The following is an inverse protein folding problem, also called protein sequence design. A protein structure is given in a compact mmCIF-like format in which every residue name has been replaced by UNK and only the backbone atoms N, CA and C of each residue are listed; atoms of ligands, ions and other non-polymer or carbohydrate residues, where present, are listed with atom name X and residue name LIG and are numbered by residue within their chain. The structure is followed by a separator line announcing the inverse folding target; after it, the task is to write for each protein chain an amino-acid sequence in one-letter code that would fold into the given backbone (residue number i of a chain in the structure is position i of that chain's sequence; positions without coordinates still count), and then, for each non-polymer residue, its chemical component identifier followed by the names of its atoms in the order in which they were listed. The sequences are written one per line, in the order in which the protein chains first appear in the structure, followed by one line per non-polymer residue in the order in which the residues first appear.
data_IF_954172533821
#
_entry.id   IF_954172533821
#
_cell.length_a   1.000
_cell.length_b   1.000
_cell.length_c   1.000
_cell.angle_alpha   90.00
_cell.angle_beta   90.00
_cell.angle_gamma   90.00
#
_symmetry.space_group_name_H-M   'P 1'
#
loop_
_entity.id
_entity.type
_entity.pdbx_description
1 polymer ?
#
# COMPACT_ATOMS: atom_id res chain seq x y z
N UNK A 1 3.34 -18.08 -40.47
CA UNK A 1 3.34 -18.34 -38.91
C UNK A 1 2.99 -16.99 -38.06
N UNK A 2 3.25 -16.33 -38.23
CA UNK A 2 2.43 -14.79 -37.43
C UNK A 2 1.01 -14.30 -37.43
N UNK A 3 0.62 -14.63 -38.26
CA UNK A 3 -0.99 -14.08 -38.43
C UNK A 3 -1.80 -15.69 -37.72
N UNK A 4 -0.99 -16.84 -37.70
CA UNK A 4 -2.21 -17.84 -37.55
C UNK A 4 -2.26 -17.57 -35.97
N UNK A 5 -1.01 -17.12 -35.05
CA UNK A 5 -0.67 -17.25 -33.78
C UNK A 5 -1.64 -16.24 -32.94
N UNK A 6 -2.74 -14.69 -34.30
CA UNK A 6 -3.00 -13.86 -33.38
C UNK A 6 -4.43 -14.61 -34.00
N UNK A 7 -4.63 -14.91 -34.61
CA UNK A 7 -6.05 -15.41 -34.77
C UNK A 7 -6.28 -16.80 -33.38
N UNK A 8 -5.45 -17.63 -33.47
CA UNK A 8 -5.56 -18.35 -32.43
C UNK A 8 -5.54 -17.91 -30.94
N UNK A 9 -4.82 -16.86 -30.82
CA UNK A 9 -4.93 -15.97 -29.36
C UNK A 9 -6.32 -15.18 -29.32
N UNK A 10 -7.14 -14.98 -30.75
CA UNK A 10 -8.02 -14.01 -30.06
C UNK A 10 -9.25 -15.33 -30.30
N UNK A 11 -8.91 -16.12 -31.30
CA UNK A 11 -10.13 -17.08 -30.86
C UNK A 11 -10.29 -17.93 -29.54
N UNK A 12 -8.93 -17.99 -28.92
CA UNK A 12 -8.91 -18.48 -27.04
C UNK A 12 -9.73 -17.50 -26.51
N UNK A 13 -9.38 -16.00 -26.79
CA UNK A 13 -10.25 -14.73 -25.82
C UNK A 13 -11.61 -14.85 -26.17
N UNK A 14 -12.10 -15.08 -27.56
CA UNK A 14 -13.46 -14.75 -27.72
C UNK A 14 -13.99 -16.59 -27.03
N UNK A 15 -13.39 -17.48 -27.10
CA UNK A 15 -13.55 -18.96 -26.41
C UNK A 15 -13.94 -18.65 -24.86
N UNK A 16 -13.00 -18.16 -24.48
CA UNK A 16 -12.78 -17.79 -23.12
C UNK A 16 -13.76 -16.83 -22.77
N UNK A 17 -14.18 -15.63 -23.28
CA UNK A 17 -15.51 -15.13 -23.18
C UNK A 17 -16.90 -15.58 -23.07
N UNK A 18 -17.15 -16.91 -23.94
CA UNK A 18 -18.30 -17.38 -24.18
C UNK A 18 -18.10 -18.49 -23.14
N UNK A 19 -17.35 -18.91 -22.73
CA UNK A 19 -17.10 -20.18 -21.37
C UNK A 19 -17.90 -19.51 -20.22
N UNK A 20 -17.35 -18.26 -20.21
CA UNK A 20 -17.84 -17.35 -19.09
C UNK A 20 -19.49 -16.99 -18.54
N UNK A 21 -19.96 -17.00 -20.09
CA UNK A 21 -21.38 -16.52 -19.98
C UNK A 21 -22.15 -18.02 -20.16
N UNK A 22 -21.51 -19.67 -19.45
CA UNK A 22 -22.71 -20.12 -19.34
C UNK A 22 -22.77 -20.72 -18.20
N UNK A 23 -23.13 -20.36 -17.12
CA UNK A 23 -24.21 -20.74 -15.95
C UNK A 23 -24.86 -20.13 -15.39
N UNK A 24 -26.01 -20.07 -16.24
CA UNK A 24 -27.38 -20.17 -15.84
C UNK A 24 -27.37 -21.46 -15.56
N UNK A 25 -27.49 -21.62 -13.90
CA UNK A 25 -28.26 -22.39 -13.16
C UNK A 25 -29.45 -22.57 -13.39
N UNK A 26 -30.25 -23.24 -14.55
CA UNK A 26 -31.41 -23.58 -14.03
C UNK A 26 -32.01 -23.75 -13.06
N UNK A 27 -31.90 -23.00 -11.40
CA UNK A 27 -33.08 -23.17 -10.62
C UNK A 27 -34.42 -23.50 -10.70
N UNK A 28 -34.75 -24.64 -10.59
CA UNK A 28 -36.45 -24.53 -10.59
C UNK A 28 -36.97 -23.18 -9.37
N UNK A 29 -37.61 -22.85 -10.03
CA UNK A 29 -38.49 -21.93 -9.25
C UNK A 29 -39.61 -22.63 -8.18
N UNK A 30 -38.93 -23.34 -7.23
CA UNK A 30 -39.48 -24.07 -5.96
C UNK A 30 -40.06 -22.21 -5.05
N UNK A 31 -41.43 -22.30 -4.96
CA UNK A 31 -42.58 -21.33 -4.39
C UNK A 31 -41.39 -20.07 -3.35
N UNK A 32 -42.15 -19.10 -3.95
CA UNK A 32 -41.26 -18.08 -3.11
C UNK A 32 -41.11 -18.24 -1.38
N UNK A 33 -40.16 -18.77 -0.90
CA UNK A 33 -39.79 -19.18 0.72
C UNK A 33 -38.81 -17.75 0.75
N UNK A 34 -39.50 -17.47 2.21
CA UNK A 34 -39.11 -16.58 3.13
C UNK A 34 -37.65 -17.08 2.75
N UNK A 35 -36.65 -16.12 3.11
CA UNK A 35 -35.24 -16.48 3.05
C UNK A 35 -34.97 -15.55 4.00
N UNK A 36 -33.69 -15.93 4.72
CA UNK A 36 -32.93 -14.99 5.21
C UNK A 36 -31.49 -15.07 4.15
N UNK A 37 -30.86 -13.46 3.74
CA UNK A 37 -29.54 -13.28 3.29
C UNK A 37 -28.71 -12.65 4.36
N UNK A 38 -27.20 -13.53 4.26
CA UNK A 38 -26.99 -13.21 5.40
C UNK A 38 -25.47 -12.43 4.35
N UNK A 39 -24.75 -11.49 4.75
CA UNK A 39 -23.37 -11.38 4.27
C UNK A 39 -22.17 -11.14 5.70
N UNK A 40 -20.88 -11.51 5.04
CA UNK A 40 -19.69 -11.75 6.06
C UNK A 40 -18.67 -10.32 5.56
N UNK A 41 -18.73 -9.68 6.75
CA UNK A 41 -17.64 -8.50 6.88
C UNK A 41 -16.23 -8.90 7.73
N UNK A 42 -15.60 -9.76 7.08
CA UNK A 42 -13.97 -9.84 8.12
C UNK A 42 -13.24 -8.98 7.89
N UNK A 43 -12.70 -8.19 8.22
CA UNK A 43 -11.73 -7.14 8.51
C UNK A 43 -11.62 -5.62 8.57
N UNK A 44 -11.27 -4.62 8.30
CA UNK A 44 -11.18 -3.24 8.29
C UNK A 44 -12.79 -2.59 7.76
N UNK A 45 -13.90 -1.48 8.16
CA UNK A 45 -14.60 -1.14 7.48
C UNK A 45 -13.81 -0.38 6.20
N UNK A 46 -14.20 -0.13 4.88
CA UNK A 46 -13.80 0.75 4.08
C UNK A 46 -14.74 0.64 2.94
N UNK A 47 -13.96 1.24 1.74
CA UNK A 47 -15.01 1.54 0.97
C UNK A 47 -15.39 0.18 -0.26
N UNK A 48 -14.70 -1.10 0.33
CA UNK A 48 -15.16 -2.05 -0.40
C UNK A 48 -16.11 -2.81 0.42
N UNK A 49 -16.21 -2.35 1.37
CA UNK A 49 -17.08 -3.38 2.33
C UNK A 49 -18.42 -2.65 2.84
N UNK A 50 -18.36 -1.23 2.42
CA UNK A 50 -19.72 -0.43 2.41
C UNK A 50 -20.42 -0.78 1.19
N UNK A 51 -19.67 -0.85 0.21
CA UNK A 51 -19.95 -1.41 -1.64
C UNK A 51 -20.69 -2.57 -1.06
N UNK A 52 -19.94 -3.67 -0.80
CA UNK A 52 -20.85 -5.30 -0.42
C UNK A 52 -22.36 -4.97 0.57
N UNK A 53 -22.46 -3.93 1.73
CA UNK A 53 -23.39 -3.96 1.88
C UNK A 53 -24.55 -3.53 1.16
N UNK A 54 -23.83 -2.00 0.64
CA UNK A 54 -24.92 -1.03 -0.42
C UNK A 54 -25.90 -2.70 -1.16
N UNK A 55 -25.14 -3.09 -1.94
CA UNK A 55 -25.02 -4.62 -3.24
C UNK A 55 -26.07 -5.16 -2.47
N UNK A 56 -25.68 -5.79 -1.57
CA UNK A 56 -26.30 -6.95 -0.71
C UNK A 56 -27.70 -6.49 -0.11
N UNK A 57 -27.47 -5.22 0.50
CA UNK A 57 -29.10 -4.62 1.16
C UNK A 57 -29.79 -5.04 -0.11
N UNK A 58 -29.57 -3.87 -1.48
CA UNK A 58 -30.42 -4.12 -2.23
C UNK A 58 -31.13 -5.41 -2.84
N UNK A 59 -30.06 -6.31 -2.95
CA UNK A 59 -30.68 -7.75 -3.22
C UNK A 59 -31.19 -7.58 -2.24
N UNK A 60 -31.01 -7.56 -0.48
CA UNK A 60 -32.17 -8.37 0.10
C UNK A 60 -33.64 -7.52 0.18
N UNK A 61 -33.78 -6.32 -0.40
CA UNK A 61 -35.00 -5.61 -0.85
C UNK A 61 -35.44 -6.32 -2.05
N UNK A 62 -35.02 -6.49 -2.95
CA UNK A 62 -35.82 -7.10 -4.28
C UNK A 62 -35.95 -8.21 -4.22
N UNK A 63 -35.51 -8.88 -3.20
CA UNK A 63 -35.66 -10.94 -3.03
C UNK A 63 -36.69 -10.56 -1.86
N UNK A 64 -37.21 -9.50 -1.50
CA UNK A 64 -38.09 -9.19 -0.08
C UNK A 64 -37.82 -10.47 0.77
N UNK A 65 -36.50 -10.31 0.99
CA UNK A 65 -35.57 -10.97 2.26
C UNK A 65 -36.73 -10.80 3.88
N UNK A 66 -36.84 -12.09 4.44
CA UNK A 66 -37.23 -12.03 5.65
C UNK A 66 -36.44 -10.69 6.72
N UNK A 67 -35.48 -10.87 6.83
CA UNK A 67 -34.20 -10.57 7.02
C UNK A 67 -32.83 -10.50 6.45
N UNK A 68 -32.05 -9.55 7.09
CA UNK A 68 -30.60 -9.50 6.31
C UNK A 68 -29.81 -9.23 7.31
N UNK A 69 -28.67 -10.31 7.37
CA UNK A 69 -28.50 -11.14 8.61
C UNK A 69 -26.60 -10.02 7.99
N UNK A 70 -26.02 -9.51 8.83
CA UNK A 70 -24.88 -8.38 8.97
C UNK A 70 -23.80 -9.04 9.56
N UNK A 71 -23.54 -10.15 9.57
CA UNK A 71 -22.05 -10.82 10.11
C UNK A 71 -20.76 -10.08 10.23
N UNK A 72 -20.60 -9.81 11.48
CA UNK A 72 -19.34 -8.36 11.44
C UNK A 72 -17.92 -9.47 12.09
N UNK A 73 -16.65 -9.09 11.76
CA UNK A 73 -15.66 -9.09 12.60
C UNK A 73 -14.92 -8.09 12.10
N UNK A 74 -14.83 -7.10 12.80
CA UNK A 74 -13.94 -5.93 12.56
C UNK A 74 -13.01 -5.37 13.57
N UNK A 75 -11.91 -4.74 13.47
CA UNK A 75 -11.10 -3.82 14.24
C UNK A 75 -11.84 -2.47 14.20
N UNK A 76 -12.55 -2.34 13.54
CA UNK A 76 -12.89 -0.88 12.90
C UNK A 76 -12.38 -0.07 11.44
N UNK A 77 -12.36 1.25 11.30
CA UNK A 77 -12.22 1.55 9.82
C UNK A 77 -12.50 2.94 9.60
N UNK A 78 -13.14 3.23 8.49
CA UNK A 78 -13.35 4.77 8.01
C UNK A 78 -14.31 5.23 8.57
N UNK A 79 -14.86 6.84 8.97
CA UNK A 79 -15.58 6.80 9.77
C UNK A 79 -16.69 7.49 8.56
N UNK A 80 -16.34 7.55 7.52
CA UNK A 80 -17.11 7.91 5.95
C UNK A 80 -17.95 5.94 5.30
N UNK A 81 -17.32 5.25 5.70
CA UNK A 81 -17.36 4.14 5.42
C UNK A 81 -18.60 3.64 6.08
N UNK A 82 -17.97 4.08 7.44
CA UNK A 82 -19.06 3.51 8.61
C UNK A 82 -20.23 4.59 8.95
N UNK A 83 -20.31 5.63 8.39
CA UNK A 83 -21.67 6.59 8.28
C UNK A 83 -22.52 6.41 7.10
N UNK A 84 -21.53 5.74 6.39
CA UNK A 84 -22.46 5.12 4.39
C UNK A 84 -23.02 4.01 5.07
N UNK A 85 -23.04 3.03 5.79
CA UNK A 85 -23.38 1.70 5.90
C UNK A 85 -24.76 2.07 7.29
N UNK A 86 -24.25 3.03 8.18
CA UNK A 86 -25.51 3.40 8.79
C UNK A 86 -26.58 3.61 8.01
N UNK A 87 -26.24 4.61 7.38
CA UNK A 87 -27.42 5.42 6.92
C UNK A 87 -28.03 4.03 5.94
N UNK A 88 -27.45 3.58 4.95
CA UNK A 88 -28.36 2.04 4.60
C UNK A 88 -28.93 1.21 5.40
N UNK A 89 -28.57 1.18 6.43
CA UNK A 89 -29.45 0.67 7.33
C UNK A 89 -30.36 1.01 8.28
N UNK A 90 -30.54 2.67 8.79
CA UNK A 90 -31.83 3.27 8.59
C UNK A 90 -32.75 3.83 7.86
N UNK A 91 -32.04 3.86 6.27
CA UNK A 91 -33.07 3.76 5.10
C UNK A 91 -33.55 2.28 4.98
N UNK A 92 -33.25 1.24 5.22
CA UNK A 92 -33.29 -0.30 5.02
C UNK A 92 -34.90 -0.89 4.73
N UNK A 93 -35.30 -1.12 3.72
CA UNK A 93 -36.90 -1.62 3.59
C UNK A 93 -36.68 -2.99 4.42
N UNK A 94 -35.67 -3.66 4.54
CA UNK A 94 -35.79 -4.98 5.28
C UNK A 94 -35.07 -5.08 7.10
N UNK A 95 -35.91 -5.89 7.47
CA UNK A 95 -35.14 -5.75 8.48
C UNK A 95 -33.24 -6.27 8.96
N UNK A 96 -32.25 -5.42 9.51
CA UNK A 96 -30.75 -5.62 9.60
C UNK A 96 -30.76 -6.36 10.78
N UNK A 97 -29.99 -7.40 10.96
CA UNK A 97 -29.74 -7.99 11.86
C UNK A 97 -28.67 -8.07 12.32
N UNK A 98 -27.40 -7.28 12.84
CA UNK A 98 -25.87 -7.22 13.20
C UNK A 98 -25.35 -8.48 14.41
N UNK A 99 -24.82 -9.16 13.49
CA UNK A 99 -23.85 -10.27 14.25
C UNK A 99 -22.55 -10.72 14.28
N UNK A 100 -22.33 -9.96 15.94
CA UNK A 100 -20.47 -10.09 15.78
C UNK A 100 -20.39 -11.84 15.99
N UNK A 101 -19.84 -11.98 15.16
CA UNK A 101 -19.35 -13.34 14.84
C UNK A 101 -17.99 -13.88 14.18
N UNK A 102 -17.94 -14.97 14.11
CA UNK A 102 -17.45 -16.16 14.57
C UNK A 102 -17.27 -15.78 16.34
N UNK A 103 -16.97 -16.97 17.04
CA UNK A 103 -16.52 -16.78 18.26
C UNK A 103 -15.28 -16.45 18.34
N UNK A 104 -14.88 -15.53 19.31
CA UNK A 104 -13.45 -14.40 19.04
C UNK A 104 -13.33 -13.97 18.40
N UNK A 105 -14.37 -13.30 17.38
CA UNK A 105 -14.46 -11.97 16.37
C UNK A 105 -15.03 -11.04 17.16
N UNK A 106 -14.73 -9.39 17.19
CA UNK A 106 -15.06 -8.16 17.75
C UNK A 106 -15.62 -7.08 16.70
N UNK A 107 -16.56 -6.56 17.22
CA UNK A 107 -17.16 -5.41 16.57
C UNK A 107 -16.68 -4.03 17.39
N UNK A 108 -14.88 -3.57 16.86
CA UNK A 108 -14.52 -2.61 17.86
C UNK A 108 -14.89 -1.29 16.19
N UNK A 109 -14.38 -0.27 17.42
CA UNK A 109 -14.56 1.14 16.89
C UNK A 109 -15.81 1.14 15.75
N UNK A 110 -15.98 1.37 14.16
CA UNK A 110 -17.09 1.38 13.42
C UNK A 110 -18.10 0.47 13.86
N UNK A 111 -16.76 -0.54 13.74
CA UNK A 111 -18.40 -1.18 14.33
C UNK A 111 -19.12 -2.02 15.03
N UNK A 112 -18.73 -0.92 16.52
CA UNK A 112 -19.61 -1.20 17.09
C UNK A 112 -20.60 0.40 16.74
N UNK A 113 -20.56 1.32 16.47
CA UNK A 113 -22.09 2.12 15.27
C UNK A 113 -22.42 1.20 15.15
N UNK A 114 -22.00 0.52 13.74
CA UNK A 114 -22.70 0.12 13.06
C UNK A 114 -23.71 -0.87 13.81
N UNK A 115 -23.32 -1.88 14.57
CA UNK A 115 -23.81 -2.79 15.14
C UNK A 115 -24.97 -1.87 15.88
N UNK A 116 -24.82 -0.58 16.92
CA UNK A 116 -25.61 0.49 17.26
C UNK A 116 -27.09 0.95 16.23
N UNK A 117 -26.65 0.75 15.12
CA UNK A 117 -27.56 1.16 14.11
C UNK A 117 -28.92 0.30 13.87
N UNK A 118 -27.87 -1.41 14.07
CA UNK A 118 -28.98 -2.51 13.44
C UNK A 118 -30.44 -2.59 14.17
N UNK A 119 -31.54 -3.32 13.54
CA UNK A 119 -32.45 -3.44 14.07
C UNK A 119 -32.26 -4.56 15.51
N UNK A 120 -31.41 -5.06 15.24
CA UNK A 120 -31.52 -6.38 16.08
C UNK A 120 -30.03 -6.62 15.95
N UNK A 121 -28.94 -6.30 17.49
CA UNK A 121 -28.13 -6.85 17.82
C UNK A 121 -27.27 -7.99 18.51
N UNK A 122 -26.80 -8.77 18.06
CA UNK A 122 -26.58 -9.77 18.82
C UNK A 122 -24.64 -10.14 18.37
N UNK A 123 -24.31 -10.95 19.54
CA UNK A 123 -23.12 -10.94 19.68
C UNK A 123 -22.92 -13.17 19.88
N UNK A 124 -21.60 -13.40 19.37
CA UNK A 124 -21.49 -14.76 19.72
C UNK A 124 -20.56 -14.94 21.00
N UNK A 125 -20.61 -16.07 21.85
CA UNK A 125 -20.29 -16.10 23.33
C UNK A 125 -18.54 -15.96 22.78
N UNK A 126 -17.88 -15.35 23.55
CA UNK A 126 -16.36 -14.87 23.73
C UNK A 126 -16.26 -14.10 22.41
N UNK A 127 -16.94 -12.87 22.21
CA UNK A 127 -16.80 -11.80 21.02
C UNK A 127 -16.63 -10.71 22.13
N UNK A 128 -16.22 -9.89 21.72
CA UNK A 128 -16.44 -8.47 22.62
C UNK A 128 -16.86 -6.90 21.43
N UNK A 129 -16.90 -6.15 22.03
CA UNK A 129 -17.23 -4.87 21.16
C UNK A 129 -16.86 -3.44 22.12
N UNK A 130 -16.91 -2.42 21.05
CA UNK A 130 -16.01 -1.03 21.98
C UNK A 130 -15.44 -0.45 21.81
N UNK A 131 -14.31 -0.07 21.97
CA UNK A 131 -13.34 0.80 21.18
C UNK A 131 -13.05 1.62 20.44
N UNK A 132 -14.28 2.80 20.45
CA UNK A 132 -15.28 3.93 20.13
C UNK A 132 -14.71 4.80 19.50
N UNK A 133 -13.26 5.09 20.15
CA UNK A 133 -13.11 6.69 20.46
C UNK A 133 -12.06 7.27 18.87
N UNK A 134 -12.70 8.10 18.30
CA UNK A 134 -11.90 8.82 16.98
C UNK A 134 -10.63 8.89 16.93
N UNK A 135 -9.76 8.22 16.29
CA UNK A 135 -8.13 9.12 16.24
C UNK A 135 -8.12 9.13 14.74
N UNK A 136 -7.15 10.14 14.97
CA UNK A 136 -6.67 10.88 13.19
C UNK A 136 -5.76 9.86 12.94
N UNK A 137 -5.88 8.70 11.96
CA UNK A 137 -5.63 8.07 10.62
C UNK A 137 -4.46 8.95 10.68
N UNK A 138 -3.06 8.54 10.40
CA UNK A 138 -1.93 9.60 10.11
C UNK A 138 -1.09 9.93 10.89
N UNK A 139 -1.26 10.40 12.22
CA UNK A 139 -0.41 10.84 13.51
C UNK A 139 -0.36 12.11 12.93
N UNK A 140 0.42 12.69 14.10
CA UNK A 140 1.09 14.25 14.00
C UNK A 140 2.06 14.54 13.14
N UNK A 141 1.61 15.50 12.04
CA UNK A 141 3.23 15.78 11.50
C UNK A 141 4.17 16.13 11.91
N UNK A 142 5.46 15.75 11.96
CA UNK A 142 6.36 16.52 12.96
C UNK A 142 6.59 17.92 11.95
N UNK A 143 6.41 18.84 13.23
CA UNK A 143 6.59 20.05 13.22
C UNK A 143 7.98 20.36 12.84
N UNK A 144 8.04 20.85 11.66
CA UNK A 144 9.53 21.77 11.70
C UNK A 144 10.29 22.21 11.97
N UNK A 145 12.00 22.02 12.60
CA UNK A 145 12.26 22.97 13.37
C UNK A 145 12.38 24.85 13.49
N UNK A 146 11.25 25.02 13.99
CA UNK A 146 10.61 26.77 13.69
C UNK A 146 9.29 26.99 13.88
N UNK A 147 8.39 26.17 14.57
CA UNK A 147 6.99 26.47 14.47
C UNK A 147 6.63 26.95 16.01
N UNK A 148 8.24 26.71 16.87
CA UNK A 148 8.13 26.97 18.51
C UNK A 148 8.45 28.01 18.54
N UNK A 149 8.10 29.24 18.10
CA UNK A 149 8.78 30.82 17.88
C UNK A 149 7.22 31.75 18.04
N UNK A 150 6.39 31.42 19.03
CA UNK A 150 5.51 32.50 20.02
C UNK A 150 4.98 32.13 20.80
N UNK A 151 5.30 31.15 21.83
CA UNK A 151 4.87 31.24 23.22
C UNK A 151 5.43 31.12 24.17
N UNK A 152 6.11 32.37 24.06
CA UNK A 152 6.54 32.76 25.82
C UNK A 152 6.23 31.79 26.70
N UNK A 153 7.02 31.73 27.69
CA UNK A 153 7.01 30.96 29.17
C UNK A 153 5.81 31.72 30.10
N UNK A 154 4.78 31.92 29.75
CA UNK A 154 3.51 32.45 30.64
C UNK A 154 2.47 33.00 29.91
N UNK A 155 1.78 31.82 29.51
CA UNK A 155 0.26 32.11 29.51
C UNK A 155 -0.75 31.15 30.46
N UNK A 156 -1.70 31.36 30.99
CA UNK A 156 -2.34 30.56 31.62
C UNK A 156 -3.29 29.66 30.95
N UNK A 157 -3.90 28.69 32.09
CA UNK A 157 -5.35 28.01 32.36
C UNK A 157 -6.25 28.48 31.25
N UNK A 158 -6.86 28.45 30.71
CA UNK A 158 -7.77 29.21 30.13
C UNK A 158 -8.70 28.09 29.52
N UNK A 159 -9.68 27.36 30.02
CA UNK A 159 -10.38 26.14 29.70
C UNK A 159 -11.13 26.60 28.11
N UNK A 160 -11.46 27.66 27.59
CA UNK A 160 -12.19 28.37 26.64
C UNK A 160 -11.11 28.41 25.01
N UNK A 161 -10.20 27.82 24.93
CA UNK A 161 -9.45 27.48 24.10
C UNK A 161 -8.05 26.74 24.20
N UNK A 162 -8.42 25.62 23.67
CA UNK A 162 -7.36 24.55 23.33
C UNK A 162 -6.82 24.84 22.37
N UNK A 163 -5.31 24.10 22.73
CA UNK A 163 -4.66 24.17 20.74
C UNK A 163 -5.09 23.75 20.19
N UNK A 164 -5.04 24.16 18.48
CA UNK A 164 -5.85 23.43 17.49
C UNK A 164 -6.07 21.95 17.52
N UNK A 165 -4.93 20.98 17.70
CA UNK A 165 -5.13 19.75 17.56
C UNK A 165 -6.25 19.45 18.89
N UNK A 166 -5.93 19.78 20.16
CA UNK A 166 -6.95 19.11 20.99
C UNK A 166 -8.63 19.95 20.61
N UNK A 167 -8.83 21.12 19.99
CA UNK A 167 -9.67 21.10 20.00
C UNK A 167 -10.77 20.70 18.53
N UNK A 168 -9.87 20.12 17.69
CA UNK A 168 -10.45 19.34 16.64
C UNK A 168 -10.68 17.77 17.05
N UNK A 169 -9.73 17.32 17.57
CA UNK A 169 -9.95 15.53 18.54
C UNK A 169 -11.59 16.02 19.48
N UNK A 170 -11.31 17.22 20.31
CA UNK A 170 -12.61 17.24 21.18
C UNK A 170 -14.17 17.55 20.07
N UNK A 171 -14.11 18.16 19.03
CA UNK A 171 -15.14 17.88 18.51
C UNK A 171 -15.08 16.61 17.47
N UNK A 172 -13.98 16.07 16.92
CA UNK A 172 -14.57 14.56 16.35
C UNK A 172 -15.23 13.80 17.77
N UNK A 173 -14.53 13.68 18.96
CA UNK A 173 -15.08 12.89 19.71
C UNK A 173 -16.77 13.33 20.61
N UNK A 174 -16.91 14.95 20.32
CA UNK A 174 -18.32 15.07 20.59
C UNK A 174 -19.32 14.69 19.78
N UNK A 175 -18.77 15.08 18.65
CA UNK A 175 -19.72 14.63 17.00
C UNK A 175 -19.89 12.90 17.22
N UNK A 176 -18.95 12.47 17.60
CA UNK A 176 -19.02 10.55 17.52
C UNK A 176 -20.08 10.37 18.79
N UNK A 177 -20.06 10.87 20.08
CA UNK A 177 -20.81 10.84 21.21
C UNK A 177 -21.75 10.79 20.70
N UNK A 178 -22.74 11.95 20.21
CA UNK A 178 -23.55 12.65 19.55
C UNK A 178 -24.02 11.46 18.75
N UNK A 179 -23.88 11.14 17.87
CA UNK A 179 -23.68 10.06 17.08
C UNK A 179 -24.38 8.64 17.88
N UNK A 180 -23.06 8.13 19.01
CA UNK A 180 -23.75 7.05 18.99
C UNK A 180 -24.63 6.80 20.28
N UNK A 181 -25.07 8.05 21.20
CA UNK A 181 -26.15 8.31 21.30
C UNK A 181 -27.47 8.29 20.77
N UNK A 182 -27.18 9.16 19.46
CA UNK A 182 -28.51 9.02 18.80
C UNK A 182 -29.11 7.50 18.35
N UNK A 183 -28.04 6.89 17.94
CA UNK A 183 -28.36 5.34 17.50
C UNK A 183 -29.15 5.01 19.00
N UNK A 184 -28.17 4.72 20.18
CA UNK A 184 -28.74 4.20 20.97
C UNK A 184 -30.28 4.53 21.14
N UNK A 185 -30.44 5.50 21.57
CA UNK A 185 -31.73 6.23 21.70
C UNK A 185 -32.99 5.66 20.97
N UNK A 186 -32.14 6.11 19.15
CA UNK A 186 -33.66 5.13 18.18
C UNK A 186 -33.48 3.74 18.40
N UNK A 187 -32.49 2.72 19.35
CA UNK A 187 -32.93 1.41 19.06
C UNK A 187 -33.65 1.07 20.31
N UNK A 188 -33.52 1.91 21.60
CA UNK A 188 -33.76 1.40 22.58
C UNK A 188 -32.06 0.68 23.42
N UNK A 189 -31.25 1.06 23.25
CA UNK A 189 -29.81 0.58 23.57
C UNK A 189 -28.98 1.44 24.66
N UNK A 190 -28.36 1.03 25.57
CA UNK A 190 -27.96 1.97 26.37
C UNK A 190 -26.73 3.25 25.78
N UNK A 191 -27.29 4.32 26.06
CA UNK A 191 -26.33 5.09 25.65
C UNK A 191 -25.20 5.81 26.13
N UNK A 192 -25.79 5.89 27.84
CA UNK A 192 -24.46 5.64 27.95
C UNK A 192 -23.03 4.97 28.52
N UNK A 193 -23.45 3.75 28.27
CA UNK A 193 -22.25 2.74 27.69
C UNK A 193 -21.94 3.21 26.17
N UNK A 194 -22.73 3.37 25.58
CA UNK A 194 -22.15 3.81 24.15
C UNK A 194 -20.82 5.00 24.60
N UNK A 195 -21.45 6.02 25.20
CA UNK A 195 -20.60 7.25 25.51
C UNK A 195 -19.04 7.14 25.61
N UNK A 196 -19.55 5.97 27.03
CA UNK A 196 -18.00 5.68 27.46
C UNK A 196 -17.05 4.61 26.49
N UNK A 197 -17.85 4.29 25.39
CA UNK A 197 -16.55 3.09 24.44
C UNK A 197 -16.16 4.35 23.90
N UNK A 198 -16.48 5.68 23.64
CA UNK A 198 -16.36 6.84 22.63
C UNK A 198 -15.56 7.59 23.58
N UNK A 199 -15.60 8.07 24.76
CA UNK A 199 -14.95 8.96 25.74
C UNK A 199 -13.81 7.95 26.56
N UNK A 200 -13.65 6.92 27.14
CA UNK A 200 -12.82 5.86 27.48
C UNK A 200 -12.29 4.63 26.57
N UNK A 201 -12.40 4.74 25.80
CA UNK A 201 -12.29 3.55 24.84
C UNK A 201 -12.72 2.03 25.61
N UNK A 202 -13.84 2.22 26.34
CA UNK A 202 -14.68 0.68 26.87
C UNK A 202 -14.70 -0.07 25.93
N UNK A 203 -14.31 -1.23 26.38
CA UNK A 203 -15.13 -2.35 25.96
C UNK A 203 -16.12 -3.63 26.56
N UNK A 204 -16.62 -4.41 25.95
CA UNK A 204 -17.44 -5.33 26.52
C UNK A 204 -17.61 -6.56 26.41
N UNK A 205 -17.69 -7.31 26.64
CA UNK A 205 -17.79 -8.95 25.84
C UNK A 205 -19.20 -9.37 25.86
N UNK A 206 -19.69 -10.18 25.63
CA UNK A 206 -20.66 -10.61 25.15
C UNK A 206 -21.51 -10.77 25.82
N UNK A 207 -21.51 -11.38 26.82
CA UNK A 207 -22.33 -11.49 28.60
C UNK A 207 -22.57 -10.03 29.15
N UNK A 208 -21.58 -9.30 29.17
CA UNK A 208 -21.55 -8.40 29.43
C UNK A 208 -22.24 -7.04 28.62
N UNK A 209 -22.14 -7.14 27.74
CA UNK A 209 -22.85 -6.54 26.64
C UNK A 209 -24.62 -7.05 26.73
N UNK A 210 -24.77 -7.70 26.50
CA UNK A 210 -26.16 -8.07 27.13
C UNK A 210 -26.54 -7.25 28.53
N UNK A 211 -25.99 -7.92 29.70
CA UNK A 211 -26.43 -7.31 30.65
C UNK A 211 -26.59 -6.01 30.73
N UNK A 212 -25.81 -4.99 30.04
CA UNK A 212 -25.69 -3.45 30.38
C UNK A 212 -26.64 -3.13 28.97
N UNK A 213 -27.38 -3.92 28.08
CA UNK A 213 -28.13 -3.43 27.34
C UNK A 213 -27.36 -2.81 26.15
N UNK A 214 -26.75 -3.73 25.52
CA UNK A 214 -26.03 -2.98 24.99
C UNK A 214 -25.99 -3.61 23.28
N UNK A 215 -26.49 -5.16 23.52
CA UNK A 215 -26.94 -5.55 22.38
C UNK A 215 -28.18 -6.92 23.14
N UNK A 216 -29.39 -6.84 21.89
CA UNK A 216 -30.33 -7.50 22.27
C UNK A 216 -30.65 -8.75 22.60
N UNK A 217 -29.45 -10.09 22.45
CA UNK A 217 -29.04 -11.27 23.11
C UNK A 217 -27.69 -12.22 22.13
N UNK A 218 -27.04 -12.65 22.80
CA UNK A 218 -25.77 -13.70 22.56
C UNK A 218 -26.26 -15.13 22.09
N UNK A 219 -25.79 -15.55 20.67
CA UNK A 219 -26.09 -16.66 19.85
C UNK A 219 -24.79 -17.09 19.35
N UNK A 220 -24.84 -18.69 19.31
CA UNK A 220 -23.43 -19.26 18.99
C UNK A 220 -23.36 -19.75 17.75
N UNK A 221 -24.39 -19.46 16.90
CA UNK A 221 -24.32 -19.95 15.31
C UNK A 221 -25.79 -18.56 14.55
N UNK A 222 -25.79 -18.99 13.25
CA UNK A 222 -26.68 -18.52 12.83
C UNK A 222 -28.24 -19.22 12.85
N UNK A 223 -28.22 -20.15 13.49
CA UNK A 223 -29.52 -20.93 13.50
C UNK A 223 -29.83 -20.55 15.14
N UNK A 224 -29.04 -20.46 15.70
CA UNK A 224 -30.02 -19.91 17.45
C UNK A 224 -29.91 -18.57 17.00
N UNK A 225 -29.16 -17.55 16.36
CA UNK A 225 -29.60 -16.21 16.17
C UNK A 225 -31.29 -16.09 15.50
N UNK A 226 -31.20 -16.84 14.91
CA UNK A 226 -33.22 -16.82 13.93
C UNK A 226 -33.98 -17.19 14.61
N UNK A 227 -33.79 -18.18 15.72
CA UNK A 227 -34.64 -18.76 17.09
C UNK A 227 -34.85 -17.59 18.16
N UNK A 228 -33.49 -16.74 18.21
CA UNK A 228 -33.58 -15.82 19.71
C UNK A 228 -34.44 -14.64 18.43
N UNK A 229 -34.01 -14.24 17.34
CA UNK A 229 -34.57 -13.26 16.72
C UNK A 229 -36.22 -13.45 16.25
N UNK A 230 -36.99 -14.55 16.47
CA UNK A 230 -37.62 -15.07 16.11
C UNK A 230 -39.01 -14.27 16.94
N UNK A 231 -40.37 -13.73 16.51
CA UNK A 231 -41.24 -12.75 17.16
C UNK A 231 -40.74 -11.46 17.92
N UNK A 232 -39.41 -11.34 17.71
CA UNK A 232 -39.15 -9.73 17.97
C UNK A 232 -40.04 -8.77 16.73
N UNK A 233 -40.37 -7.75 17.91
CA UNK A 233 -40.92 -6.72 17.21
C UNK A 233 -39.76 -5.66 16.76
N UNK A 234 -39.53 -5.20 15.27
CA UNK A 234 -38.46 -4.10 15.13
C UNK A 234 -39.55 -3.01 14.30
N UNK A 235 -38.40 -1.51 14.69
CA UNK A 235 -39.29 -0.45 13.63
C UNK A 235 -38.42 -0.49 12.28
N UNK A 236 -39.14 -0.40 11.14
CA UNK A 236 -38.41 -0.02 9.76
C UNK A 236 -39.33 0.61 9.33
N UNK A 237 -38.88 2.02 8.49
CA UNK A 237 -39.02 2.91 8.15
C UNK A 237 -40.77 3.25 9.06
N UNK A 238 -40.22 3.87 10.54
CA UNK A 238 -41.79 3.82 10.73
C UNK A 238 -42.78 2.87 11.46
N UNK A 239 -42.51 1.67 10.45
CA UNK A 239 -43.81 0.76 10.97
C UNK A 239 -43.10 -0.65 11.82
N UNK A 240 -43.83 -0.87 12.46
CA UNK A 240 -43.52 -2.08 13.66
C UNK A 240 -43.59 -3.59 12.48
N UNK A 241 -42.54 -3.87 12.70
CA UNK A 241 -42.44 -5.63 11.78
C UNK A 241 -42.39 -6.47 12.82
N UNK A 242 -43.31 -7.66 13.19
CA UNK A 242 -42.82 -8.80 13.62
C UNK A 242 -42.03 -9.55 12.83
N UNK A 243 -41.08 -10.15 13.08
CA UNK A 243 -39.62 -11.07 12.49
C UNK A 243 -40.43 -12.34 12.61
N UNK A 244 -40.24 -13.45 11.36
CA UNK A 244 -40.78 -14.18 11.64
C UNK A 244 -39.72 -14.97 10.83
N UNK A 245 -38.67 -15.07 12.07
CA UNK A 245 -37.30 -15.92 11.70
C UNK A 245 -37.21 -17.69 11.73
N UNK A 246 -38.17 -18.13 12.33
CA UNK A 246 -38.41 -19.54 12.73
C UNK A 246 -37.60 -20.41 11.36
N UNK A 247 -36.61 -21.26 11.34
CA UNK A 247 -36.17 -21.77 10.50
C UNK A 247 -36.36 -21.04 8.89
N UNK A 248 -35.96 -19.85 8.30
CA UNK A 248 -35.33 -20.16 7.47
C UNK A 248 -34.80 -20.52 6.89
N UNK A 249 -34.42 -20.99 5.73
CA UNK A 249 -33.32 -21.05 5.00
C UNK A 249 -32.34 -19.47 4.93
N UNK A 250 -31.14 -19.85 5.29
CA UNK A 250 -29.79 -18.83 4.86
C UNK A 250 -29.19 -18.80 4.19
N UNK A 251 -29.13 -17.67 2.78
CA UNK A 251 -28.59 -18.07 1.61
C UNK A 251 -27.56 -16.68 2.16
N UNK A 252 -26.16 -17.10 2.10
CA UNK A 252 -24.78 -16.28 1.82
C UNK A 252 -24.86 -15.73 0.26
N UNK A 253 -24.79 -14.26 0.26
CA UNK A 253 -24.53 -13.47 -0.32
C UNK A 253 -22.60 -13.35 -0.61
N UNK A 254 -22.43 -14.29 -1.77
CA UNK A 254 -20.68 -13.86 -1.61
C UNK A 254 -20.22 -12.86 -2.61
N UNK A 255 -19.18 -11.95 -2.03
CA UNK A 255 -18.81 -10.83 -2.66
C UNK A 255 -18.58 -10.74 -4.20
N UNK A 256 -19.28 -9.98 -5.15
CA UNK A 256 -18.94 -9.29 -6.54
C UNK A 256 -17.54 -9.57 -6.61
N UNK A 257 -17.09 -9.98 -8.17
CA UNK A 257 -15.72 -10.12 -8.48
C UNK A 257 -15.00 -8.40 -7.94
N UNK A 258 -15.62 -7.36 -8.44
CA UNK A 258 -15.27 -5.66 -8.06
C UNK A 258 -14.89 -5.36 -6.91
N UNK A 259 -15.81 -6.19 -6.13
CA UNK A 259 -15.71 -5.99 -4.35
C UNK A 259 -14.50 -6.29 -3.78
N UNK A 260 -14.14 -7.61 -4.25
CA UNK A 260 -12.92 -8.68 -4.07
C UNK A 260 -11.91 -8.22 -4.37
N UNK A 261 -11.93 -7.48 -5.96
CA UNK A 261 -10.93 -6.35 -6.38
C UNK A 261 -10.13 -5.61 -5.62
N UNK A 262 -11.46 -4.52 -5.12
CA UNK A 262 -11.55 -3.76 -4.71
C UNK A 262 -10.38 -4.01 -3.17
N UNK A 263 -11.17 -5.02 -2.18
CA UNK A 263 -10.58 -5.60 -0.99
C UNK A 263 -9.58 -5.89 -0.96
N UNK A 264 -8.51 -6.73 -2.18
CA UNK A 264 -7.45 -6.81 -2.72
C UNK A 264 -6.70 -5.45 -2.66
N UNK A 265 -7.31 -4.58 -3.50
CA UNK A 265 -6.27 -3.32 -3.81
C UNK A 265 -6.28 -2.43 -2.55
N UNK A 266 -7.57 -2.49 -1.58
CA UNK A 266 -7.14 -1.65 -0.25
C UNK A 266 -6.77 -2.22 0.61
N UNK A 267 -6.18 -3.42 0.73
CA UNK A 267 -4.79 -4.27 1.96
C UNK A 267 -4.00 -3.34 1.28
N UNK A 268 -3.13 -2.73 2.91
CA UNK A 268 -2.01 -1.97 2.37
C UNK A 268 -0.89 -2.60 2.49
N UNK A 269 -0.71 -4.04 2.29
CA UNK A 269 0.99 -4.77 1.99
C UNK A 269 0.47 -4.82 0.76
N UNK A 270 -0.77 -5.15 0.11
CA UNK A 270 -1.03 -5.67 -1.31
C UNK A 270 -0.91 -4.27 -2.39
N UNK A 271 -1.05 -3.04 -1.93
CA UNK A 271 -0.84 -1.38 -2.32
C UNK A 271 0.66 -1.38 -2.16
N UNK A 272 1.67 -1.31 -1.16
CA UNK A 272 3.01 -1.23 -1.05
C UNK A 272 3.77 -2.50 -2.49
N UNK A 273 3.27 -3.88 -2.70
CA UNK A 273 3.59 -5.38 -3.57
C UNK A 273 3.33 -4.28 -4.74
N UNK A 274 2.37 -3.86 -5.02
CA UNK A 274 1.89 -3.00 -6.27
C UNK A 274 2.78 -2.06 -6.75
N UNK A 275 2.76 -1.18 -5.66
CA UNK A 275 3.91 -0.09 -5.94
C UNK A 275 5.40 -0.55 -6.24
N UNK A 276 5.52 -1.42 -5.30
CA UNK A 276 6.92 -2.14 -5.78
C UNK A 276 7.62 -2.12 -7.04
N UNK A 277 6.18 -3.57 -7.39
CA UNK A 277 6.37 -3.71 -8.62
C UNK A 277 6.31 -3.17 -9.98
N UNK A 278 5.71 -1.85 -9.45
CA UNK A 278 5.40 -0.58 -10.25
C UNK A 278 6.46 -0.15 -11.01
N UNK A 279 7.05 0.19 -9.88
CA UNK A 279 8.61 0.95 -10.01
C UNK A 279 9.39 0.06 -10.31
N UNK A 280 10.20 -1.46 -9.99
CA UNK A 280 10.72 -1.91 -10.79
C UNK A 280 10.48 -2.10 -12.50
N UNK A 281 9.43 -2.56 -12.57
CA UNK A 281 8.90 -2.77 -13.61
C UNK A 281 9.36 -1.21 -14.69
N UNK A 282 9.20 -0.18 -14.00
CA UNK A 282 9.73 0.91 -14.65
C UNK A 282 11.18 0.89 -15.01
N UNK A 283 11.79 0.58 -13.85
CA UNK A 283 13.68 0.78 -14.29
C UNK A 283 14.05 -0.42 -15.04
N UNK A 284 12.93 -1.61 -15.15
CA UNK A 284 13.25 -2.75 -16.06
C UNK A 284 13.13 -2.14 -17.73
N UNK A 285 12.11 -1.73 -17.90
CA UNK A 285 11.76 -0.60 -19.14
C UNK A 285 13.09 -0.19 -19.67
N UNK A 286 13.54 1.23 -18.41
CA UNK A 286 14.17 2.05 -19.09
C UNK A 286 15.66 1.25 -18.98
N UNK A 287 16.12 0.45 -18.39
CA UNK A 287 17.53 -0.53 -18.26
C UNK A 287 17.52 -1.30 -19.73
N UNK A 288 16.30 -1.75 -19.82
CA UNK A 288 16.09 -2.82 -21.50
C UNK A 288 15.05 -2.35 -22.53
N UNK A 289 16.18 -1.64 -23.27
CA UNK A 289 14.95 -0.52 -24.45
C UNK A 289 14.66 -1.68 -25.52
N UNK A 290 13.52 -1.75 -25.64
CA UNK A 290 12.37 -2.67 -26.25
C UNK A 290 12.23 -3.36 -25.61
N UNK A 291 11.46 -3.73 -24.13
CA UNK A 291 10.52 -4.62 -24.01
C UNK A 291 10.02 -3.32 -22.83
N UNK A 292 8.43 -3.05 -24.00
CA UNK A 292 7.34 -2.69 -23.53
C UNK A 292 6.54 -3.10 -22.32
N UNK A 293 6.56 -4.50 -22.11
CA UNK A 293 5.78 -4.98 -21.57
C UNK A 293 5.60 -4.66 -20.03
N UNK A 294 7.04 -4.97 -19.27
CA UNK A 294 7.25 -4.47 -18.15
C UNK A 294 7.11 -3.03 -17.61
N UNK A 295 6.91 -2.18 -18.48
CA UNK A 295 6.66 -1.15 -18.89
C UNK A 295 5.41 -0.97 -18.27
N UNK A 296 4.39 -1.78 -18.89
CA UNK A 296 2.88 -0.95 -19.34
C UNK A 296 2.22 -1.72 -17.80
N UNK A 297 2.99 -2.82 -17.29
CA UNK A 297 2.54 -3.84 -15.92
C UNK A 297 3.11 -3.01 -15.08
N UNK A 298 4.39 -2.58 -15.06
CA UNK A 298 4.50 -1.20 -14.07
C UNK A 298 3.56 -0.21 -13.58
N UNK A 299 3.51 0.75 -14.98
CA UNK A 299 2.53 1.27 -14.76
C UNK A 299 1.29 1.37 -13.59
N UNK A 300 0.40 0.35 -14.76
CA UNK A 300 -0.57 0.02 -14.03
C UNK A 300 -0.20 -0.11 -12.64
N UNK A 301 0.38 -1.21 -12.45
CA UNK A 301 0.71 -1.48 -10.85
C UNK A 301 1.09 -0.22 -10.11
N UNK A 302 1.53 0.69 -10.71
CA UNK A 302 2.05 1.72 -10.00
C UNK A 302 1.20 2.95 -9.53
N UNK A 303 0.21 2.99 -10.43
CA UNK A 303 -1.60 3.71 -10.37
C UNK A 303 -2.49 2.69 -9.43
N UNK A 304 -2.58 1.75 -9.49
CA UNK A 304 -3.20 0.78 -8.47
C UNK A 304 -2.72 0.80 -7.29
N UNK A 305 -1.53 0.85 -6.66
CA UNK A 305 -0.93 0.96 -5.66
C UNK A 305 -1.05 2.28 -5.15
N UNK A 306 -0.63 3.53 -6.16
CA UNK A 306 -1.04 4.67 -5.48
C UNK A 306 -2.18 4.90 -4.94
N UNK A 307 -3.35 4.73 -6.42
CA UNK A 307 -5.13 4.73 -6.13
C UNK A 307 -5.06 4.55 -4.57
N UNK A 308 -4.96 2.95 -4.28
CA UNK A 308 -5.17 2.34 -2.79
C UNK A 308 -4.86 2.98 -2.15
N UNK A 309 -3.22 3.39 -1.93
CA UNK A 309 -2.37 4.68 -1.31
C UNK A 309 -3.55 6.20 -0.63
N UNK A 310 -4.05 6.85 -1.89
CA UNK A 310 -5.11 7.35 -1.90
C UNK A 310 -6.52 7.00 -0.97
N UNK A 311 -6.36 5.94 -1.10
CA UNK A 311 -7.90 5.82 0.35
C UNK A 311 -7.29 5.35 1.50
N UNK A 312 -5.95 5.01 1.77
CA UNK A 312 -5.95 5.30 3.10
C UNK A 312 -5.16 6.68 3.66
N UNK A 313 -5.22 6.66 5.30
CA UNK A 313 -4.98 8.25 5.47
C UNK A 313 -3.54 8.30 5.42
N UNK A 314 -2.61 8.65 4.23
CA UNK A 314 -1.41 8.28 4.38
C UNK A 314 -0.75 9.74 4.08
N UNK A 315 0.56 10.14 5.18
CA UNK A 315 1.02 11.79 4.46
C UNK A 315 2.11 11.55 2.93
N UNK A 316 0.75 12.23 1.96
CA UNK A 316 1.26 12.75 0.95
C UNK A 316 2.81 12.99 1.07
N UNK A 317 3.12 13.81 1.64
CA UNK A 317 4.71 14.04 2.41
C UNK A 317 5.59 12.77 2.04
N UNK A 318 5.43 12.02 3.04
CA UNK A 318 6.42 10.86 3.33
C UNK A 318 6.08 9.91 1.53
N UNK A 319 4.87 10.03 1.05
CA UNK A 319 4.70 9.55 -0.45
C UNK A 319 6.01 10.52 -1.39
N UNK A 320 5.76 11.57 -1.56
CA UNK A 320 6.17 12.33 -2.78
C UNK A 320 7.75 12.41 -1.84
N UNK A 321 8.41 12.35 -0.93
CA UNK A 321 9.78 11.55 -0.25
C UNK A 321 10.21 10.57 -0.75
N UNK A 322 9.43 9.55 -0.81
CA UNK A 322 9.93 7.81 -1.56
C UNK A 322 10.05 8.17 -2.93
N UNK A 323 9.20 8.84 -3.35
CA UNK A 323 9.32 9.16 -5.04
C UNK A 323 10.30 9.87 -5.20
N UNK A 324 10.57 10.99 -4.32
CA UNK A 324 12.18 11.73 -4.64
C UNK A 324 13.15 11.28 -4.69
N UNK A 325 13.16 9.90 -3.38
CA UNK A 325 14.44 8.91 -3.07
C UNK A 325 14.73 7.98 -4.53
N UNK A 326 13.57 7.42 -4.20
CA UNK A 326 13.96 6.67 -6.02
C UNK A 326 14.09 7.21 -7.26
N UNK A 327 13.68 8.55 -7.19
CA UNK A 327 14.14 9.36 -8.44
C UNK A 327 15.73 9.77 -8.77
N UNK A 328 16.39 10.37 -7.39
CA UNK A 328 17.62 10.39 -6.94
C UNK A 328 18.78 8.82 -7.41
N UNK A 329 17.49 8.04 -6.86
CA UNK A 329 18.49 6.21 -6.47
C UNK A 329 18.61 6.16 -8.10
N UNK A 330 17.67 6.55 -9.03
CA UNK A 330 17.60 6.06 -10.35
C UNK A 330 18.37 7.32 -11.13
N UNK A 331 18.58 8.51 -10.53
CA UNK A 331 19.44 9.63 -11.44
C UNK A 331 21.04 8.69 -10.93
N UNK A 332 21.46 8.35 -9.86
CA UNK A 332 22.21 8.16 -9.40
C UNK A 332 22.89 6.80 -10.25
N UNK A 333 22.39 5.72 -11.02
CA UNK A 333 22.64 4.85 -11.79
C UNK A 333 23.13 5.33 -12.93
N UNK A 334 22.74 6.59 -13.91
CA UNK A 334 22.82 7.06 -15.03
C UNK A 334 24.23 8.08 -14.96
N UNK A 335 24.44 8.85 -13.73
CA UNK A 335 25.00 9.88 -13.35
C UNK A 335 26.08 9.51 -11.64
N UNK A 336 26.59 8.80 -11.48
CA UNK A 336 27.28 8.46 -10.20
C UNK A 336 27.57 9.75 -9.68
N UNK A 337 27.78 9.87 -8.57
CA UNK A 337 27.75 11.33 -7.75
C UNK A 337 27.53 10.56 -6.00
N UNK A 338 28.05 9.34 -5.64
CA UNK A 338 27.56 8.91 -4.46
C UNK A 338 26.46 9.49 -3.39
N UNK A 339 26.60 11.14 -3.68
CA UNK A 339 25.87 12.14 -2.92
C UNK A 339 24.04 11.58 -3.25
N UNK A 340 23.78 11.64 -4.23
CA UNK A 340 22.40 11.48 -5.24
C UNK A 340 22.20 10.56 -4.40
N UNK A 341 22.83 9.23 -4.37
CA UNK A 341 22.44 7.69 -3.76
C UNK A 341 22.18 7.47 -2.73
N UNK A 342 23.21 7.98 -1.15
CA UNK A 342 22.71 8.28 -0.04
C UNK A 342 21.29 9.36 -0.07
N UNK A 343 21.34 10.41 -0.36
CA UNK A 343 20.35 10.99 -0.55
C UNK A 343 18.83 10.28 -0.99
N UNK A 344 19.35 9.83 -1.78
CA UNK A 344 17.73 8.88 -2.38
C UNK A 344 17.19 7.78 -1.17
N UNK A 345 18.33 7.11 -0.67
CA UNK A 345 18.17 5.67 0.51
C UNK A 345 17.56 7.17 1.70
N UNK A 346 18.44 7.54 2.11
CA UNK A 346 17.49 8.36 3.28
C UNK A 346 16.45 9.13 2.86
N UNK A 347 16.06 9.96 1.84
CA UNK A 347 15.07 10.23 1.43
C UNK A 347 13.61 8.74 1.40
N UNK A 348 14.26 8.00 0.75
CA UNK A 348 13.39 6.57 0.58
C UNK A 348 13.01 6.16 1.89
N UNK A 349 13.83 5.98 3.04
CA UNK A 349 13.74 5.48 4.24
C UNK A 349 12.69 6.19 5.34
N UNK A 350 13.05 8.01 4.42
CA UNK A 350 12.32 8.87 5.95
C UNK A 350 10.90 8.77 5.58
N UNK A 351 10.77 9.00 3.97
CA UNK A 351 9.44 8.82 3.52
C UNK A 351 8.62 7.71 3.72
N UNK A 352 9.03 6.12 3.75
CA UNK A 352 8.55 5.42 3.86
C UNK A 352 8.32 5.55 5.83
N UNK A 353 9.32 5.89 6.71
CA UNK A 353 9.21 5.87 7.84
C UNK A 353 7.82 7.05 8.17
N UNK A 354 7.66 8.29 7.56
CA UNK A 354 5.99 8.79 7.26
C UNK A 354 5.38 8.73 7.07
N UNK A 355 5.37 7.42 6.37
CA UNK A 355 4.28 6.20 5.63
C UNK A 355 3.57 5.38 6.54
N UNK A 356 4.78 4.97 7.90
CA UNK A 356 4.59 4.07 8.64
C UNK A 356 3.72 4.24 10.02
N UNK A 357 3.44 5.73 10.04
CA UNK A 357 2.78 5.66 10.99
C UNK A 357 0.87 5.61 11.11
N UNK A 358 0.17 4.97 10.55
CA UNK A 358 -0.86 4.58 10.20
C UNK A 358 -0.77 3.95 11.05
N UNK A 359 -1.71 4.38 12.46
CA UNK A 359 -2.03 3.73 13.48
C UNK A 359 -3.13 3.54 13.66
N UNK A 360 -3.85 2.79 12.48
CA UNK A 360 -5.13 2.16 12.52
C UNK A 360 -5.42 1.10 12.49
N UNK A 361 -6.61 0.33 13.31
CA UNK A 361 -6.81 -1.12 13.79
C UNK A 361 -6.99 -1.76 12.65
N UNK A 362 -6.82 -2.58 11.64
CA UNK A 362 -6.70 -3.25 10.56
C UNK A 362 -6.70 -2.61 9.70
N UNK A 363 -5.43 -1.95 9.33
CA UNK A 363 -4.73 -0.89 8.13
C UNK A 363 -3.24 -1.10 8.53
N UNK A 364 -2.96 -1.88 9.66
CA UNK A 364 -0.98 -2.27 10.05
C UNK A 364 -1.08 -2.85 8.67
N UNK A 365 0.18 -2.25 8.34
CA UNK A 365 1.72 -2.90 7.71
C UNK A 365 2.38 -3.79 8.40
N UNK A 366 2.91 -4.99 7.48
CA UNK A 366 3.75 -6.11 8.05
C UNK A 366 5.37 -4.95 8.00
N UNK A 367 5.80 -5.26 9.00
CA UNK A 367 7.55 -4.97 9.22
C UNK A 367 8.12 -5.65 7.87
N UNK A 368 7.59 -6.96 7.91
CA UNK A 368 8.13 -8.17 6.81
C UNK A 368 8.52 -7.11 5.73
N UNK A 369 7.02 -6.96 5.01
CA UNK A 369 6.96 -6.10 3.74
C UNK A 369 7.88 -4.96 3.69
N UNK A 370 8.04 -4.20 4.92
CA UNK A 370 8.85 -3.03 4.65
C UNK A 370 10.25 -3.13 4.68
N UNK A 371 10.77 -4.01 5.84
CA UNK A 371 11.85 -4.72 6.01
C UNK A 371 12.74 -5.39 4.91
N UNK A 372 11.57 -6.13 3.47
CA UNK A 372 11.90 -6.83 2.30
C UNK A 372 12.21 -5.06 1.83
N UNK A 373 11.13 -4.53 1.41
CA UNK A 373 11.40 -3.63 0.53
C UNK A 373 12.49 -2.96 0.60
N UNK A 374 13.59 -2.02 2.28
CA UNK A 374 14.19 -1.81 2.35
C UNK A 374 15.50 -2.56 2.03
N UNK A 375 15.41 -3.63 1.95
CA UNK A 375 16.68 -4.60 1.79
C UNK A 375 16.75 -4.39 0.46
N UNK A 376 15.78 -4.69 -0.33
CA UNK A 376 15.74 -4.95 -1.61
C UNK A 376 16.22 -3.67 -2.66
N UNK A 377 15.91 -2.42 -1.77
CA UNK A 377 16.40 -1.26 -2.24
C UNK A 377 17.69 -0.74 -1.64
N UNK A 378 18.35 -1.31 -0.49
CA UNK A 378 19.48 -0.95 -0.18
C UNK A 378 20.64 -2.02 -1.01
N UNK A 379 20.21 -3.35 -1.25
CA UNK A 379 20.79 -3.71 -1.93
C UNK A 379 21.42 -3.38 -3.48
N UNK A 380 20.08 -2.91 -4.57
CA UNK A 380 20.08 -2.46 -5.41
C UNK A 380 21.37 -1.15 -5.51
N UNK A 381 21.27 -0.28 -4.40
CA UNK A 381 22.15 0.62 -4.13
C UNK A 381 23.63 0.55 -4.11
N UNK A 382 23.75 -0.63 -2.88
CA UNK A 382 24.76 -1.44 -3.12
C UNK A 382 25.61 -2.34 -4.23
N UNK A 383 24.47 -2.65 -4.77
CA UNK A 383 25.13 -3.19 -6.40
C UNK A 383 25.52 -2.30 -7.18
N UNK A 384 25.06 -1.26 -7.34
CA UNK A 384 25.29 -0.11 -8.74
C UNK A 384 26.50 0.59 -8.19
N UNK A 385 26.47 1.37 -6.86
CA UNK A 385 27.48 1.53 -6.37
C UNK A 385 29.00 0.76 -6.50
N UNK A 386 28.82 -0.45 -6.61
CA UNK A 386 29.73 -1.60 -6.64
C UNK A 386 30.38 -1.86 -7.76
N UNK A 387 28.98 -2.07 -9.13
CA UNK A 387 29.87 -1.84 -10.46
C UNK A 387 30.18 -0.80 -10.65
N UNK A 388 30.03 0.09 -9.84
CA UNK A 388 30.66 1.48 -10.25
C UNK A 388 31.99 1.86 -9.94
N UNK A 389 32.28 1.46 -8.40
CA UNK A 389 33.46 1.21 -8.13
C UNK A 389 34.23 0.21 -9.03
N UNK A 390 34.08 -0.99 -9.45
CA UNK A 390 34.86 -1.70 -10.28
C UNK A 390 34.95 -0.84 -11.54
N UNK A 391 33.80 -0.40 -11.93
CA UNK A 391 34.04 0.66 -13.65
C UNK A 391 35.39 1.83 -13.31
N UNK A 392 35.30 2.25 -12.30
CA UNK A 392 36.08 3.44 -12.06
C UNK A 392 37.71 3.15 -12.20
N UNK A 393 37.85 1.85 -11.03
CA UNK A 393 38.92 1.15 -11.20
C UNK A 393 39.57 0.64 -12.41
N UNK A 394 38.94 0.44 -13.86
CA UNK A 394 39.40 0.12 -14.84
C UNK A 394 40.12 1.37 -15.65
N UNK A 395 41.14 1.59 -16.02
CA UNK A 395 41.96 2.43 -16.57
C UNK A 395 41.07 2.23 -18.19
N UNK A 396 41.27 3.53 -18.79
CA UNK A 396 39.91 3.17 -20.09
C UNK A 396 41.24 2.31 -21.46
N UNK A 397 40.68 1.03 -21.71
CA UNK A 397 41.47 0.25 -22.66
C UNK A 397 41.47 1.06 -23.89
N UNK A 398 40.52 2.25 -24.20
CA UNK A 398 40.57 2.38 -25.89
C UNK A 398 40.50 4.24 -25.96
N UNK A 399 41.53 4.42 -26.74
CA UNK A 399 41.73 5.65 -27.55
C UNK A 399 42.92 6.28 -26.51
N UNK A 400 43.26 7.67 -26.99
CA UNK A 400 44.86 8.01 -26.88
C UNK A 400 45.40 7.80 -25.38
N UNK A 401 44.76 7.90 -24.66
CA UNK A 401 44.60 7.35 -23.23
C UNK A 401 45.23 5.44 -23.33
N UNK A 402 44.83 4.88 -24.08
CA UNK A 402 44.90 3.47 -23.40
C UNK A 402 46.74 3.42 -24.44
N UNK A 403 47.35 4.22 -25.08
CA UNK A 403 48.82 4.33 -25.55
C UNK A 403 50.11 4.55 -24.72
N UNK A 404 49.52 5.21 -23.47
CA UNK A 404 50.44 5.58 -22.15
C UNK A 404 50.81 4.47 -21.48
N UNK A 405 52.33 3.74 -21.32
CA UNK A 405 53.14 2.86 -20.79
C UNK A 405 53.18 1.75 -21.70
N UNK A 406 52.63 2.14 -23.34
CA UNK A 406 53.23 1.09 -24.26
C UNK A 406 54.39 1.13 -24.82
N UNK A 407 55.38 -0.12 -25.30
CA UNK A 407 56.44 0.14 -26.07
C UNK A 407 55.97 1.04 -27.61
N UNK A 408 57.07 1.79 -27.95
CA UNK A 408 57.43 2.15 -29.10
C UNK A 408 58.92 1.82 -29.63
N UNK A 409 58.57 2.04 -30.84
CA UNK A 409 60.36 1.68 -31.30
C UNK A 409 59.98 2.90 -32.42
N UNK A 410 61.35 3.68 -32.38
CA UNK A 410 61.52 5.08 -32.63
C UNK A 410 62.21 4.39 -34.33
N UNK A 411 61.48 5.31 -35.73
CA UNK A 411 61.50 4.51 -36.55
C UNK A 411 62.15 6.01 -37.48
N UNK A 412 62.00 7.44 -36.78
CA UNK A 412 62.86 8.42 -37.33
C UNK A 412 63.04 9.64 -36.35
N UNK A 413 64.02 10.16 -36.32
CA UNK A 413 64.40 11.07 -35.15
C UNK A 413 64.86 12.37 -35.76
N UNK A 414 64.83 13.54 -35.80
CA UNK A 414 65.25 14.53 -36.30
C UNK A 414 65.16 15.87 -34.56
N UNK A 415 66.26 16.34 -34.27
CA UNK A 415 66.29 17.36 -33.27
C UNK A 415 65.69 17.08 -32.34
N UNK A 416 64.12 17.26 -31.30
CA UNK A 416 63.08 16.81 -29.98
C UNK A 416 61.99 15.96 -30.93
N UNK A 417 61.72 16.03 -32.23
CA UNK A 417 60.96 15.09 -32.78
C UNK A 417 60.79 14.08 -33.94
N UNK A 418 60.22 13.63 -34.04
CA UNK A 418 60.20 12.09 -35.17
C UNK A 418 59.27 11.05 -35.24
N UNK A 419 58.76 9.83 -35.14
CA UNK A 419 57.57 8.92 -35.44
C UNK A 419 58.11 8.00 -34.84
N UNK A 420 57.46 7.14 -34.42
CA UNK A 420 57.37 5.61 -33.26
C UNK A 420 56.43 4.97 -34.11
N UNK A 421 56.54 3.67 -34.13
CA UNK A 421 55.63 2.54 -34.47
C UNK A 421 55.29 2.42 -32.90
N UNK A 422 54.16 2.61 -32.88
CA UNK A 422 53.12 1.73 -32.05
C UNK A 422 52.18 1.25 -31.78
N UNK A 423 52.01 0.13 -31.47
CA UNK A 423 50.92 -0.91 -31.91
C UNK A 423 50.79 -1.07 -33.25
N UNK A 424 51.83 -0.98 -34.15
CA UNK A 424 51.31 -0.96 -35.41
C UNK A 424 51.45 0.05 -36.36
N UNK A 425 51.04 1.22 -35.89
CA UNK A 425 50.80 2.70 -36.05
C UNK A 425 51.96 3.33 -36.19
N UNK A 426 52.27 4.35 -37.20
CA UNK A 426 53.21 5.57 -37.16
C UNK A 426 52.15 6.52 -36.36
N UNK A 427 53.20 6.93 -35.73
CA UNK A 427 52.98 7.87 -34.59
C UNK A 427 53.64 9.31 -34.64
N UNK A 428 53.86 10.20 -34.74
CA UNK A 428 54.09 11.66 -34.15
C UNK A 428 54.74 11.06 -33.19
N UNK A 429 55.95 11.59 -32.50
CA UNK A 429 56.38 11.50 -31.17
C UNK A 429 57.68 13.11 -30.46
N UNK A 430 57.44 13.09 -29.57
CA UNK A 430 58.40 14.01 -28.75
C UNK A 430 58.84 13.89 -27.84
N UNK A 431 60.23 13.71 -27.30
CA UNK A 431 60.75 13.76 -26.39
C UNK A 431 61.91 15.13 -25.90
N UNK A 432 62.12 15.02 -24.64
CA UNK A 432 63.14 16.54 -24.47
C UNK A 432 64.58 15.48 -24.10
N UNK A 433 64.60 13.88 -24.08
CA UNK A 433 65.64 13.48 -23.93
C UNK A 433 66.28 13.37 -25.49
N UNK A 434 67.84 13.22 -26.15
CA UNK A 434 68.36 12.74 -27.03
C UNK A 434 67.87 11.31 -27.68
N UNK A 435 66.88 11.02 -28.45
CA UNK A 435 66.78 9.47 -29.11
C UNK A 435 66.88 9.13 -29.96
N UNK A 436 67.62 7.82 -30.35
CA UNK A 436 68.39 7.54 -31.70
C UNK A 436 67.11 6.87 -32.17
N UNK A 437 67.45 6.47 -33.60
CA UNK A 437 66.48 5.65 -34.47
C UNK A 437 67.13 4.22 -33.99
N UNK A 438 66.32 3.32 -33.71
CA UNK A 438 66.14 2.30 -33.41
C UNK A 438 65.38 1.50 -32.13
N UNK A 439 65.68 2.81 -30.86
CA UNK A 439 65.68 2.79 -29.70
C UNK A 439 63.89 2.22 -29.22
N UNK A 440 63.64 1.24 -28.35
CA UNK A 440 62.16 0.85 -27.46
C UNK A 440 62.31 1.81 -26.54
N UNK A 441 61.47 2.94 -26.79
CA UNK A 441 60.93 3.87 -25.74
C UNK A 441 59.29 3.43 -25.24
N UNK A 442 58.99 3.98 -24.18
CA UNK A 442 57.38 4.23 -23.53
C UNK A 442 56.57 5.28 -23.69
N UNK A 443 55.77 5.30 -24.46
CA UNK A 443 54.67 6.61 -24.37
C UNK A 443 54.74 6.82 -22.88
N UNK A 444 55.17 8.13 -22.08
CA UNK A 444 54.74 8.66 -21.49
C UNK A 444 53.45 9.25 -20.93
N UNK A 445 52.75 10.30 -22.19
CA UNK A 445 51.73 10.73 -22.08
C UNK A 445 51.31 10.96 -24.24
N UNK A 446 49.93 11.30 -24.17
CA UNK A 446 49.11 11.63 -25.45
C UNK A 446 48.73 13.01 -25.09
N UNK A 447 49.49 14.09 -26.42
CA UNK A 447 48.22 15.20 -26.32
C UNK A 447 47.91 15.26 -27.77
N UNK A 448 46.58 15.06 -28.34
CA UNK A 448 46.14 15.02 -29.61
C UNK A 448 46.63 13.86 -30.49
N UNK A 449 47.57 14.27 -31.19
CA UNK A 449 47.63 13.37 -32.47
C UNK A 449 49.55 12.99 -31.75
N UNK A 450 49.88 14.01 -30.74
CA UNK A 450 51.65 13.64 -30.92
C UNK A 450 51.69 12.91 -29.26
N UNK A 451 52.57 11.83 -29.41
CA UNK A 451 53.36 11.03 -28.62
C UNK A 451 54.38 11.88 -27.51
N UNK A 452 54.52 11.85 -26.70
CA UNK A 452 55.41 12.61 -25.59
C UNK A 452 56.07 11.26 -25.39
N UNK A 453 57.14 10.54 -25.55
CA UNK A 453 58.16 9.56 -25.76
C UNK A 453 58.99 9.33 -24.54
N UNK A 454 59.36 8.52 -23.50
CA UNK A 454 60.71 8.48 -22.71
C UNK A 454 61.18 7.29 -22.95
N UNK A 455 63.00 7.54 -22.44
CA UNK A 455 63.25 6.21 -22.36
C UNK A 455 63.02 5.01 -21.57
N UNK A 456 62.86 3.54 -22.29
CA UNK A 456 62.63 2.67 -21.10
C UNK A 456 63.36 2.22 -20.16
N UNK A 457 63.34 3.06 -18.97
CA UNK A 457 64.30 2.54 -17.81
C UNK A 457 64.21 1.17 -17.71
N UNK A 458 65.18 0.35 -18.29
CA UNK A 458 65.50 -1.78 -18.65
C UNK A 458 65.31 -1.56 -16.64
N UNK A 459 64.12 -1.82 -15.54
CA UNK A 459 64.70 -2.23 -14.29
C UNK A 459 64.83 -3.20 -14.67
N UNK A 460 66.25 -4.38 -14.38
CA UNK A 460 66.59 -5.63 -14.34
C UNK A 460 65.67 -6.25 -12.93
N UNK A 461 64.33 -6.61 -14.03
CA UNK A 461 64.05 -7.63 -13.08
C UNK A 461 64.65 -9.27 -12.96
N UNK A 462 65.53 -8.87 -11.59
CA UNK A 462 66.50 -10.26 -11.34
C UNK A 462 65.48 -11.21 -10.72
N UNK A 463 65.32 -12.59 -11.52
CA UNK A 463 64.91 -13.57 -10.90
C UNK A 463 64.29 -13.67 -9.39
N UNK A 464 62.84 -13.95 -10.00
CA UNK A 464 62.58 -15.10 -8.73
C UNK A 464 61.27 -16.18 -9.73
N UNK A 465 62.27 -17.24 -9.95
CA UNK A 465 61.55 -18.41 -10.35
C UNK A 465 60.22 -18.99 -9.03
#
# INVERSE_FOLDING_TARGET
MKLARVALIAAAFVAAVAVCSSSAATGEANGQGRTALRIEIDGAIGPASAMQFEEALAVAAERNAEVFILQMNTPGGLVTSMREIIADILASPVPVIGYVAPAGGHAASAGTYILYATHVAAMAPGTNLGAATPIEMGGPMPSFPGDDKNNGPEAGKDPKNPPAGNAMIAKATNDAVALIRSLAELRGRNADWGEKAVREAASLSASAALQENVIDFVARDTTELLQLADGRTVEIAGRKKVLATKRLPVETLEPGWLIRLLAVITDPNIAVILMLIGVYGLVFEFTSPGAVAPGVIGTICLLLGLYALNLLPISYAGLALMLLGIIFLVVEVFNPTVVLGLGGVAAFLLGAAMLLRIEGPGFEMSWAVIGTAAILTLGLALLTGSYLWAARKNVPRVGAQAMQGLPAKVLDWQGSEGHVLARGERWRAKADEPIAVGDSVEVADVRGLVLTIRRRNVRSDGARQ
#
